data_IF_108557606216
#
_entry.id   IF_108557606216
#
_cell.length_a   1.000
_cell.length_b   1.000
_cell.length_c   1.000
_cell.angle_alpha   90.00
_cell.angle_beta   90.00
_cell.angle_gamma   90.00
#
_symmetry.space_group_name_H-M   'P 1'
#
loop_
_entity.id
_entity.type
_entity.pdbx_description
1 polymer ?
#
# COMPACT_ATOMS: atom_id res chain seq x y z
N UNK A 1 -38.36 -14.90 5.80
CA UNK A 1 -38.50 -13.39 6.01
C UNK A 1 -37.06 -12.88 4.76
N UNK A 2 -37.51 -12.39 4.18
CA UNK A 2 -36.46 -12.09 2.72
C UNK A 2 -35.83 -10.41 3.65
N UNK A 3 -34.52 -10.61 3.63
CA UNK A 3 -33.61 -9.66 4.27
C UNK A 3 -34.08 -8.16 3.03
N UNK A 4 -34.23 -7.03 3.19
CA UNK A 4 -34.41 -5.84 2.92
C UNK A 4 -33.01 -5.53 1.97
N UNK A 5 -33.31 -4.79 0.82
CA UNK A 5 -32.12 -4.32 0.13
C UNK A 5 -31.11 -3.33 1.63
N UNK A 6 -31.90 -2.91 1.56
CA UNK A 6 -30.83 -1.94 3.41
C UNK A 6 -30.10 -2.87 4.04
N UNK A 7 -30.70 -3.68 4.71
CA UNK A 7 -30.07 -4.46 5.64
C UNK A 7 -28.70 -5.78 4.65
N UNK A 8 -29.13 -5.89 3.79
CA UNK A 8 -28.22 -7.12 2.68
C UNK A 8 -27.05 -5.57 2.43
N UNK A 9 -27.52 -4.16 1.94
CA UNK A 9 -26.04 -3.64 1.88
C UNK A 9 -25.23 -3.09 3.41
N UNK A 10 -25.92 -3.10 4.03
CA UNK A 10 -25.27 -2.92 5.58
C UNK A 10 -24.17 -4.54 5.69
N UNK A 11 -25.13 -5.55 5.55
CA UNK A 11 -24.11 -6.82 6.28
C UNK A 11 -22.83 -6.97 4.78
N UNK A 12 -23.26 -6.84 3.64
CA UNK A 12 -21.81 -6.14 2.82
C UNK A 12 -20.86 -5.76 3.56
N UNK A 13 -20.84 -4.25 4.21
CA UNK A 13 -20.43 -3.63 4.07
C UNK A 13 -19.64 -4.01 5.40
N UNK A 14 -20.50 -4.77 6.68
CA UNK A 14 -19.67 -5.02 8.02
C UNK A 14 -18.89 -6.77 7.42
N UNK A 15 -19.05 -7.37 6.32
CA UNK A 15 -18.23 -8.37 5.72
C UNK A 15 -17.46 -7.73 5.03
N UNK A 16 -16.99 -7.17 4.45
CA UNK A 16 -16.01 -6.32 3.29
C UNK A 16 -15.33 -5.18 3.26
N UNK A 17 -16.13 -4.54 4.45
CA UNK A 17 -15.17 -3.24 5.06
C UNK A 17 -15.32 -2.07 3.89
N UNK A 18 -15.42 -2.06 2.65
CA UNK A 18 -15.26 -0.91 1.79
C UNK A 18 -15.77 -1.24 0.66
N UNK A 19 -16.72 -0.68 -0.69
CA UNK A 19 -17.59 -1.27 -1.65
C UNK A 19 -17.45 -0.44 -2.33
N UNK A 20 -17.52 -0.66 -3.77
CA UNK A 20 -17.88 0.31 -4.72
C UNK A 20 -19.12 -0.56 -5.26
N UNK A 21 -19.88 1.11 -5.81
CA UNK A 21 -21.42 0.66 -6.14
C UNK A 21 -21.64 -0.22 -7.49
N UNK A 22 -20.68 -0.80 -8.01
CA UNK A 22 -20.74 -1.66 -8.95
C UNK A 22 -20.93 -3.29 -7.79
N UNK A 23 -20.27 -3.25 -6.71
CA UNK A 23 -20.42 -4.57 -5.96
C UNK A 23 -21.22 -4.72 -5.46
N UNK A 24 -22.39 -3.56 -5.07
CA UNK A 24 -23.80 -3.78 -4.92
C UNK A 24 -24.57 -3.95 -5.83
N UNK A 25 -24.43 -3.51 -7.17
CA UNK A 25 -25.55 -3.59 -8.18
C UNK A 25 -25.29 -5.07 -8.81
N UNK A 26 -23.94 -5.20 -8.08
CA UNK A 26 -23.53 -7.37 -9.01
C UNK A 26 -24.55 -8.28 -7.79
N UNK A 27 -25.05 -7.72 -6.35
CA UNK A 27 -25.59 -7.93 -5.49
C UNK A 27 -27.14 -7.57 -5.34
N UNK A 28 -27.30 -7.04 -6.49
CA UNK A 28 -28.93 -6.69 -6.78
C UNK A 28 -29.39 -5.30 -6.04
N UNK A 29 -28.69 -5.02 -5.00
CA UNK A 29 -29.19 -3.35 -4.12
C UNK A 29 -28.86 -2.19 -5.09
N UNK A 30 -30.14 -1.42 -5.50
CA UNK A 30 -30.30 -0.15 -6.12
C UNK A 30 -29.77 0.91 -5.49
N UNK A 31 -28.99 1.81 -6.57
CA UNK A 31 -28.01 2.90 -6.19
C UNK A 31 -29.03 3.73 -4.87
N UNK A 32 -30.50 3.94 -5.18
CA UNK A 32 -31.24 4.41 -4.44
C UNK A 32 -31.46 3.60 -2.92
N UNK A 33 -31.50 2.88 -2.69
CA UNK A 33 -31.01 2.54 -1.27
C UNK A 33 -29.58 2.81 -0.64
N UNK A 34 -28.29 2.77 -1.23
CA UNK A 34 -27.68 3.59 -0.67
C UNK A 34 -27.53 5.20 -0.95
N UNK A 35 -28.38 5.35 -1.84
CA UNK A 35 -28.35 7.01 -1.47
C UNK A 35 -29.12 7.22 0.09
N UNK A 36 -29.97 6.87 0.16
CA UNK A 36 -30.79 6.71 1.39
C UNK A 36 -30.11 6.01 2.48
N UNK A 37 -29.22 5.47 2.55
CA UNK A 37 -28.07 4.89 3.92
C UNK A 37 -27.05 6.22 4.11
N UNK A 38 -26.83 6.73 2.88
CA UNK A 38 -26.21 7.97 3.14
C UNK A 38 -26.37 9.14 3.62
N UNK A 39 -27.83 9.14 3.26
CA UNK A 39 -28.54 10.81 4.04
C UNK A 39 -28.96 10.03 5.05
N UNK A 40 -28.94 9.01 5.61
CA UNK A 40 -29.04 8.63 7.71
C UNK A 40 -28.28 8.27 7.81
N UNK A 41 -26.92 8.99 7.49
CA UNK A 41 -25.51 8.39 7.99
C UNK A 41 -25.18 6.78 8.52
N UNK A 42 -25.71 6.05 8.09
CA UNK A 42 -25.47 5.03 8.24
C UNK A 42 -24.44 4.82 7.63
N UNK A 43 -24.11 5.10 6.16
CA UNK A 43 -22.69 4.97 5.36
C UNK A 43 -22.23 5.91 5.11
N UNK A 44 -20.71 6.27 5.09
CA UNK A 44 -20.25 7.61 4.08
C UNK A 44 -19.70 7.10 3.14
N UNK A 45 -19.65 8.12 2.40
CA UNK A 45 -19.10 7.98 0.92
C UNK A 45 -17.62 8.53 0.37
N UNK A 46 -16.69 8.12 1.01
CA UNK A 46 -15.41 8.49 1.10
C UNK A 46 -14.77 9.39 -0.31
N UNK A 47 -15.61 8.60 -1.31
CA UNK A 47 -15.20 9.05 -2.60
C UNK A 47 -16.54 8.42 -3.53
N UNK A 48 -16.41 8.90 -4.66
CA UNK A 48 -17.55 8.66 -5.80
C UNK A 48 -17.74 7.35 -5.98
N UNK A 49 -18.63 7.00 -5.84
CA UNK A 49 -19.31 5.29 -5.97
C UNK A 49 -18.46 4.26 -4.92
N UNK A 50 -18.25 4.53 -3.92
CA UNK A 50 -17.16 4.06 -2.90
C UNK A 50 -17.92 4.23 -1.35
N UNK A 51 -18.63 3.25 -1.13
CA UNK A 51 -19.16 3.70 0.26
C UNK A 51 -18.49 2.36 1.52
N UNK A 52 -18.93 3.07 2.26
CA UNK A 52 -18.51 2.13 3.96
C UNK A 52 -18.99 2.27 5.07
N UNK A 53 -19.17 1.62 6.30
CA UNK A 53 -19.83 2.38 7.54
C UNK A 53 -19.23 3.16 8.11
N UNK A 54 -19.49 4.36 8.43
CA UNK A 54 -19.06 5.29 9.48
C UNK A 54 -17.53 4.59 10.65
N UNK A 55 -17.77 3.98 11.14
CA UNK A 55 -16.62 3.21 12.31
C UNK A 55 -16.04 2.16 11.64
N UNK A 56 -15.88 2.17 10.27
CA UNK A 56 -14.81 0.89 9.41
C UNK A 56 -13.78 1.63 9.67
N UNK A 57 -12.88 1.03 10.29
CA UNK A 57 -11.25 0.90 9.92
C UNK A 57 -11.00 0.25 8.88
N UNK A 58 -10.69 1.21 7.82
CA UNK A 58 -9.81 0.37 6.39
C UNK A 58 -8.67 0.22 6.61
N UNK A 59 -8.45 -1.31 6.82
CA UNK A 59 -7.76 -2.04 6.94
C UNK A 59 -6.66 -1.40 5.65
N UNK A 60 -5.57 -1.55 6.10
CA UNK A 60 -4.45 -0.88 4.95
C UNK A 60 -4.04 -1.92 3.89
N UNK A 61 -4.17 -3.18 4.07
CA UNK A 61 -4.17 -4.33 2.85
C UNK A 61 -5.50 -3.79 2.31
N UNK A 62 -6.22 -3.37 2.20
CA UNK A 62 -7.49 -3.09 1.11
C UNK A 62 -7.26 -1.53 0.79
N UNK A 63 -6.49 -0.90 0.94
CA UNK A 63 -6.36 0.31 0.38
C UNK A 63 -5.17 0.54 -0.56
N UNK A 64 -4.01 -1.03 -0.06
CA UNK A 64 -3.13 -1.19 -1.38
C UNK A 64 -3.87 -2.17 -2.32
N UNK A 65 -5.30 -3.08 -2.29
CA UNK A 65 -5.65 -3.95 -3.24
C UNK A 65 -6.92 -2.64 -4.19
N UNK A 66 -7.04 -1.68 -3.54
CA UNK A 66 -7.67 -0.63 -4.21
C UNK A 66 -6.61 -0.09 -5.19
N UNK A 67 -5.61 0.69 -4.73
CA UNK A 67 -4.46 1.40 -5.65
C UNK A 67 -4.07 0.23 -6.98
N UNK A 68 -3.39 -0.86 -6.86
CA UNK A 68 -3.17 -2.06 -7.27
C UNK A 68 -4.22 -1.96 -8.41
N UNK A 69 -5.89 -1.95 -8.14
CA UNK A 69 -6.92 -2.24 -9.07
C UNK A 69 -6.79 -0.82 -9.97
N UNK A 70 -6.94 0.63 -9.84
CA UNK A 70 -6.39 2.34 -10.35
C UNK A 70 -5.13 2.24 -10.91
N UNK A 71 -4.40 1.33 -10.14
CA UNK A 71 -3.00 1.59 -10.87
C UNK A 71 -2.71 0.18 -11.47
N UNK A 72 -2.68 -0.74 -12.56
CA UNK A 72 -2.54 -2.05 -12.66
C UNK A 72 -1.24 -1.87 -13.16
N UNK A 73 -0.26 -1.09 -13.74
CA UNK A 73 1.15 -0.98 -14.04
C UNK A 73 2.04 -0.30 -12.85
N UNK A 74 1.37 -0.46 -11.61
CA UNK A 74 2.17 0.81 -10.24
C UNK A 74 2.37 -0.75 -9.50
N UNK A 75 3.38 -0.26 -8.69
CA UNK A 75 4.26 -1.30 -7.54
C UNK A 75 4.23 -0.19 -6.54
N UNK A 76 3.53 -1.15 -5.25
CA UNK A 76 3.76 -0.62 -3.79
C UNK A 76 4.96 -0.67 -3.14
N UNK A 77 5.72 0.33 -2.70
CA UNK A 77 7.21 0.61 -2.74
C UNK A 77 7.18 1.99 -1.28
N UNK A 78 8.35 1.57 -1.07
CA UNK A 78 8.48 2.55 0.06
C UNK A 78 7.51 2.99 1.45
N UNK A 79 7.08 3.93 1.80
CA UNK A 79 6.56 3.51 3.35
C UNK A 79 5.17 2.87 3.53
N UNK A 80 4.67 2.27 2.31
CA UNK A 80 3.14 1.62 2.17
C UNK A 80 4.17 0.15 2.05
N UNK A 81 5.31 -0.49 1.97
CA UNK A 81 5.39 -1.60 1.17
C UNK A 81 6.59 -1.82 2.89
N UNK A 82 6.49 -1.00 3.47
CA UNK A 82 7.64 -1.10 4.78
C UNK A 82 6.76 -1.62 6.04
N UNK A 83 4.79 -0.91 5.93
CA UNK A 83 4.02 -1.26 6.69
C UNK A 83 3.73 -2.24 5.97
N UNK A 84 3.93 -3.14 5.32
CA UNK A 84 2.86 -3.84 4.38
C UNK A 84 3.63 -5.39 4.77
N UNK A 85 5.25 -5.09 4.88
CA UNK A 85 6.03 -5.73 5.81
C UNK A 85 6.15 -5.88 6.90
N UNK A 86 5.89 -4.91 7.78
CA UNK A 86 5.64 -4.65 9.07
C UNK A 86 7.49 -4.23 9.38
N UNK A 87 7.77 -3.30 8.76
CA UNK A 87 9.27 -2.78 9.08
C UNK A 87 9.33 -1.21 9.58
N UNK A 88 7.82 -0.90 9.81
CA UNK A 88 7.54 0.38 10.27
C UNK A 88 6.28 0.37 10.86
N UNK A 89 6.26 1.32 12.03
CA UNK A 89 5.14 1.81 12.87
C UNK A 89 4.26 2.73 12.39
N UNK A 90 4.77 3.48 11.25
CA UNK A 90 4.34 4.86 10.45
C UNK A 90 2.96 4.41 9.76
N UNK A 91 1.91 4.62 9.78
CA UNK A 91 0.95 4.94 9.26
C UNK A 91 0.81 6.10 7.80
N UNK A 92 0.76 5.35 7.07
CA UNK A 92 1.37 6.67 5.30
C UNK A 92 -0.35 7.12 5.90
N UNK A 93 -0.68 8.09 5.21
CA UNK A 93 -2.06 9.06 5.20
C UNK A 93 -2.10 8.64 3.50
N UNK A 94 -1.33 8.00 2.53
CA UNK A 94 -1.76 7.99 1.24
C UNK A 94 -0.78 6.47 0.73
N UNK A 95 -1.14 6.14 -0.32
CA UNK A 95 -0.81 4.80 -0.55
C UNK A 95 0.84 5.33 -1.47
N UNK A 96 2.11 4.50 -1.03
CA UNK A 96 3.01 5.03 -2.17
C UNK A 96 3.00 4.34 -3.05
N UNK A 97 3.16 4.37 -4.46
CA UNK A 97 3.00 3.56 -5.75
C UNK A 97 4.16 4.11 -6.88
N UNK A 98 5.39 3.21 -6.71
CA UNK A 98 6.10 3.62 -8.26
C UNK A 98 5.11 2.79 -9.52
N UNK A 99 5.39 3.92 -10.69
CA UNK A 99 5.18 4.15 -11.94
C UNK A 99 6.91 4.15 -12.84
N UNK A 100 6.74 3.63 -14.35
CA UNK A 100 7.66 4.05 -14.82
C UNK A 100 7.30 5.53 -15.21
N UNK A 101 9.02 5.51 -15.30
CA UNK A 101 9.28 7.09 -15.81
C UNK A 101 8.61 7.95 -16.79
N UNK A 102 8.04 7.29 -17.73
CA UNK A 102 7.57 7.93 -18.98
C UNK A 102 6.23 7.67 -19.11
N UNK A 103 5.25 6.80 -17.88
CA UNK A 103 3.87 6.69 -17.66
C UNK A 103 3.25 7.82 -17.37
N UNK A 104 1.93 7.95 -17.66
CA UNK A 104 0.78 8.82 -17.55
C UNK A 104 0.73 8.70 -16.51
N UNK A 105 0.48 9.87 -15.09
CA UNK A 105 -0.02 9.75 -13.93
C UNK A 105 -1.17 9.86 -13.69
N UNK A 106 -2.07 8.98 -13.04
CA UNK A 106 -3.48 8.84 -12.69
C UNK A 106 -3.56 10.17 -12.10
N UNK A 107 -5.25 10.40 -12.04
CA UNK A 107 -5.75 11.51 -11.29
C UNK A 107 -6.96 10.67 -10.43
N UNK A 108 -6.31 10.06 -9.50
CA UNK A 108 -7.55 9.60 -8.67
C UNK A 108 -7.54 10.05 -7.34
N UNK A 109 -8.82 10.03 -7.06
CA UNK A 109 -9.59 11.01 -5.89
C UNK A 109 -9.62 10.25 -4.46
N UNK A 110 -9.51 8.77 -4.90
CA UNK A 110 -9.49 7.54 -3.62
C UNK A 110 -8.82 5.98 -4.49
N UNK A 111 -8.12 5.45 -3.25
CA UNK A 111 -7.16 6.18 -2.14
C UNK A 111 -6.53 6.96 -2.73
N UNK A 112 -6.17 7.75 -1.39
CA UNK A 112 -4.95 8.91 -1.63
C UNK A 112 -3.35 8.18 -1.97
N UNK A 113 -3.10 8.52 -3.09
CA UNK A 113 -2.31 7.69 -3.90
C UNK A 113 -1.18 8.64 -4.05
N UNK A 114 0.26 8.61 -3.71
CA UNK A 114 1.64 9.20 -3.71
C UNK A 114 2.45 8.48 -4.96
N UNK A 115 3.01 9.30 -6.10
CA UNK A 115 3.46 8.43 -7.31
C UNK A 115 5.19 8.69 -7.20
N UNK A 116 5.98 7.75 -6.59
CA UNK A 116 7.11 8.00 -7.30
C UNK A 116 7.94 7.38 -8.95
N UNK A 117 8.43 7.69 -9.53
CA UNK A 117 9.32 7.41 -10.85
C UNK A 117 10.27 5.95 -10.47
N UNK A 118 10.09 4.90 -11.40
CA UNK A 118 10.90 4.27 -11.26
C UNK A 118 11.51 3.59 -12.34
N UNK A 119 12.37 3.15 -12.81
CA UNK A 119 12.99 2.83 -14.35
C UNK A 119 13.96 1.57 -14.78
N UNK A 120 14.19 1.08 -15.74
CA UNK A 120 14.73 -0.10 -15.87
C UNK A 120 14.63 -1.49 -14.68
N UNK A 121 15.33 -1.93 -14.01
CA UNK A 121 15.47 -3.00 -13.37
C UNK A 121 14.66 -2.59 -12.12
N UNK A 122 14.48 -1.47 -11.90
CA UNK A 122 13.70 -1.12 -10.67
C UNK A 122 12.01 -1.27 -10.58
N UNK A 123 11.59 -1.45 -11.87
CA UNK A 123 10.10 -1.81 -11.98
C UNK A 123 9.94 -3.13 -12.29
N UNK A 124 11.07 -3.90 -11.86
CA UNK A 124 10.82 -6.20 -12.10
C UNK A 124 11.52 -5.88 -11.07
N UNK A 125 12.85 -5.76 -10.64
CA UNK A 125 13.78 -7.18 -9.98
C UNK A 125 13.26 -6.68 -8.71
N UNK A 126 13.39 -7.07 -7.52
CA UNK A 126 12.42 -7.49 -5.98
C UNK A 126 11.19 -6.76 -6.03
N UNK A 127 10.24 -7.28 -6.91
CA UNK A 127 8.73 -6.87 -7.27
C UNK A 127 8.31 -8.23 -7.35
N UNK A 128 7.42 -8.53 -5.34
CA UNK A 128 6.60 -9.56 -5.60
C UNK A 128 5.16 -9.61 -5.39
N UNK A 129 4.76 -10.53 -5.85
CA UNK A 129 2.95 -10.37 -6.12
C UNK A 129 2.41 -11.02 -4.45
N UNK A 130 1.84 -10.22 -3.74
CA UNK A 130 0.92 -10.75 -2.62
C UNK A 130 -0.40 -10.91 -2.93
N UNK A 131 -0.72 -12.03 -2.43
CA UNK A 131 -2.28 -11.57 -2.40
C UNK A 131 -3.63 -10.92 -1.59
N UNK A 132 -3.75 -10.10 -1.75
CA UNK A 132 -4.29 -9.02 -0.94
C UNK A 132 -6.01 -9.45 -1.37
N UNK A 133 -7.10 -9.38 -0.51
CA UNK A 133 -8.33 -9.98 -0.83
C UNK A 133 -8.56 -10.33 -2.21
N UNK A 134 -7.98 -11.22 -2.44
CA UNK A 134 -8.52 -12.03 -3.92
C UNK A 134 -7.60 -11.41 -4.99
N UNK A 135 -7.03 -10.39 -5.19
CA UNK A 135 -5.94 -9.87 -6.03
C UNK A 135 -4.77 -9.74 -6.05
N UNK A 136 -3.69 -10.00 -6.77
CA UNK A 136 -2.30 -9.87 -7.01
C UNK A 136 -2.04 -8.61 -6.68
N UNK A 137 -1.02 -8.18 -5.88
CA UNK A 137 -0.68 -6.61 -5.05
C UNK A 137 0.59 -7.00 -5.53
N UNK A 138 1.34 -6.18 -6.88
CA UNK A 138 3.20 -6.14 -6.88
C UNK A 138 3.19 -5.14 -5.60
N UNK A 139 3.97 -5.58 -4.75
CA UNK A 139 4.93 -4.66 -3.75
C UNK A 139 6.12 -5.33 -3.92
N UNK A 140 7.22 -4.11 -3.78
CA UNK A 140 8.43 -4.36 -3.59
C UNK A 140 8.99 -4.92 -2.52
N UNK A 141 9.85 -6.16 -2.32
CA UNK A 141 10.33 -7.71 -0.96
C UNK A 141 11.32 -6.35 0.19
N UNK A 142 11.20 -6.45 1.28
CA UNK A 142 11.42 -6.09 2.24
C UNK A 142 13.26 -5.65 1.98
N UNK A 143 14.14 -6.30 1.35
CA UNK A 143 15.29 -5.97 1.26
C UNK A 143 15.57 -4.50 -0.12
N UNK A 144 14.64 -4.82 -0.89
CA UNK A 144 14.24 -3.79 -1.92
C UNK A 144 13.81 -2.34 -1.12
N UNK A 145 12.96 -2.93 -0.89
CA UNK A 145 12.13 -1.43 -0.30
C UNK A 145 12.97 -0.97 1.02
N UNK A 146 13.69 -1.36 1.81
CA UNK A 146 14.55 0.11 2.31
C UNK A 146 15.84 0.25 1.69
N UNK A 147 16.21 -0.39 0.65
CA UNK A 147 17.58 0.68 0.14
C UNK A 147 16.44 1.35 -0.81
N UNK A 148 15.02 0.91 -1.26
CA UNK A 148 14.25 2.69 -1.95
C UNK A 148 14.23 3.57 -0.67
N UNK A 149 13.92 3.61 -0.08
CA UNK A 149 14.08 4.40 1.60
C UNK A 149 14.77 4.97 1.81
N UNK A 150 16.10 4.68 1.49
CA UNK A 150 17.43 5.08 1.55
C UNK A 150 17.79 6.33 0.22
N UNK A 151 17.48 5.41 -0.90
CA UNK A 151 17.31 6.39 -2.01
C UNK A 151 16.02 7.65 -1.63
N UNK A 152 15.53 7.32 -1.34
CA UNK A 152 14.10 8.29 -1.57
C UNK A 152 13.82 9.21 -0.19
N UNK A 153 14.74 8.85 0.60
CA UNK A 153 14.58 9.58 2.14
C UNK A 153 14.50 11.36 2.08
N UNK A 154 15.21 11.79 0.93
CA UNK A 154 14.72 13.03 1.10
C UNK A 154 13.05 13.72 0.90
N UNK A 155 12.50 12.59 0.84
CA UNK A 155 10.99 12.56 0.67
C UNK A 155 10.38 11.54 1.41
N UNK A 156 10.74 11.12 2.22
CA UNK A 156 10.29 10.62 3.34
C UNK A 156 10.48 10.79 4.86
N UNK A 157 12.31 10.89 4.62
CA UNK A 157 13.08 11.30 5.88
C UNK A 157 13.94 10.15 6.41
N UNK A 158 14.69 10.56 6.43
CA UNK A 158 15.97 8.96 6.58
C UNK A 158 15.82 8.65 8.17
N UNK A 159 15.14 8.64 8.86
CA UNK A 159 14.64 8.08 10.36
C UNK A 159 13.88 7.26 9.58
N UNK A 160 13.28 7.34 8.64
CA UNK A 160 12.20 6.48 8.37
C UNK A 160 12.95 5.49 7.66
N UNK A 161 13.81 5.42 7.10
CA UNK A 161 14.93 4.74 6.37
C UNK A 161 15.54 3.83 6.94
N UNK A 162 16.41 4.23 8.39
CA UNK A 162 16.83 3.74 9.35
C UNK A 162 15.81 2.75 10.22
N UNK A 163 15.10 3.23 10.53
CA UNK A 163 13.67 2.84 11.24
C UNK A 163 13.31 1.07 10.42
N UNK A 164 13.11 1.07 9.12
CA UNK A 164 12.96 -0.02 8.30
C UNK A 164 14.18 -1.00 7.83
N UNK A 165 15.34 -0.30 8.02
CA UNK A 165 16.72 -1.02 8.49
C UNK A 165 16.88 -1.88 9.55
N UNK A 166 16.44 -1.52 10.77
CA UNK A 166 16.61 -2.31 11.92
C UNK A 166 15.66 -3.17 11.93
N UNK A 167 14.20 -2.99 11.89
CA UNK A 167 13.37 -3.98 11.80
C UNK A 167 13.69 -4.79 10.76
N UNK A 168 13.97 -4.49 9.58
CA UNK A 168 14.49 -5.77 8.74
C UNK A 168 15.33 -6.57 8.97
N UNK A 169 16.38 -6.10 9.70
CA UNK A 169 17.60 -6.65 10.30
C UNK A 169 17.15 -7.57 11.69
N UNK A 170 16.49 -6.92 12.55
CA UNK A 170 16.03 -7.27 13.93
C UNK A 170 15.27 -8.88 13.51
N UNK A 171 13.86 -8.77 12.67
CA UNK A 171 13.44 -9.35 12.01
C UNK A 171 13.04 -10.61 11.30
N UNK A 172 14.92 -10.81 10.68
CA UNK A 172 15.16 -11.50 9.46
C UNK A 172 14.46 -11.58 8.67
N UNK A 173 13.79 -10.37 8.07
CA UNK A 173 13.05 -9.96 6.53
C UNK A 173 14.18 -9.81 5.57
N UNK A 174 15.47 -9.47 6.03
CA UNK A 174 16.20 -9.28 4.92
C UNK A 174 18.11 -9.40 5.15
N UNK A 175 18.60 -10.08 4.61
CA UNK A 175 20.33 -9.88 4.96
C UNK A 175 21.24 -8.76 4.47
N UNK A 176 22.44 -8.72 5.15
CA UNK A 176 23.28 -7.45 4.93
C UNK A 176 23.48 -7.75 3.05
N UNK A 177 23.81 -9.27 2.64
CA UNK A 177 24.17 -9.05 1.06
C UNK A 177 22.65 -8.68 -0.04
N UNK A 178 21.47 -9.10 0.66
CA UNK A 178 20.66 -8.91 0.03
C UNK A 178 20.31 -6.96 -0.36
N UNK A 179 20.83 -6.25 0.78
CA UNK A 179 20.86 -5.08 1.15
C UNK A 179 21.84 -4.18 -0.13
N UNK A 180 23.03 -5.05 0.06
CA UNK A 180 24.41 -4.30 -0.59
C UNK A 180 23.82 -4.49 -2.28
N UNK A 181 23.55 -6.11 -2.57
CA UNK A 181 22.85 -5.79 -4.07
C UNK A 181 22.66 -4.82 -4.27
N UNK A 182 20.98 -4.44 -4.24
CA UNK A 182 20.10 -3.73 -4.43
C UNK A 182 20.51 -1.91 -4.23
N UNK A 183 21.38 -1.78 -3.01
CA UNK A 183 22.06 -0.86 -3.13
C UNK A 183 23.25 -0.52 -4.01
N UNK A 184 23.88 -1.51 -4.46
CA UNK A 184 25.00 -1.33 -5.74
C UNK A 184 24.44 -0.84 -7.09
N UNK A 185 22.96 -1.38 -7.11
CA UNK A 185 22.53 -1.38 -8.54
C UNK A 185 21.71 -0.08 -8.44
N UNK A 186 21.52 0.08 -7.15
CA UNK A 186 20.98 1.86 -6.82
C UNK A 186 22.39 2.94 -6.93
N UNK A 187 23.16 2.32 -6.84
CA UNK A 187 23.95 3.63 -6.63
C UNK A 187 24.12 4.57 -5.47
N UNK A 188 23.58 3.52 -4.00
CA UNK A 188 23.65 4.03 -3.33
C UNK A 188 24.33 3.38 -2.07
N UNK A 189 24.99 2.45 -2.21
CA UNK A 189 25.59 1.69 -1.19
C UNK A 189 26.30 2.98 -0.34
N UNK A 190 27.17 3.82 -0.54
CA UNK A 190 28.16 4.67 -0.26
C UNK A 190 27.45 5.23 1.10
N UNK A 191 25.98 5.61 0.48
CA UNK A 191 25.46 6.16 1.71
C UNK A 191 24.64 5.22 2.87
N UNK A 192 24.23 4.04 2.51
CA UNK A 192 23.58 3.23 3.34
C UNK A 192 24.52 2.71 4.43
N UNK A 193 25.89 2.19 3.81
CA UNK A 193 27.04 1.34 3.91
C UNK A 193 27.22 1.95 5.75
N UNK A 194 27.62 2.97 6.09
CA UNK A 194 27.14 3.29 7.56
C UNK A 194 26.33 2.60 8.39
N UNK A 195 24.84 2.98 8.15
CA UNK A 195 24.19 2.41 8.69
C UNK A 195 23.65 1.20 8.80
N UNK A 196 24.16 0.09 7.56
CA UNK A 196 24.09 -0.83 8.00
C UNK A 196 24.84 -1.59 8.72
N UNK A 197 26.45 -1.14 9.08
CA UNK A 197 27.77 -1.68 9.93
C UNK A 197 27.22 -1.64 10.95
N UNK A 198 26.27 -0.52 11.05
CA UNK A 198 26.04 0.11 12.51
C UNK A 198 24.87 -0.96 13.14
N UNK A 199 24.02 -1.29 12.50
CA UNK A 199 22.79 -2.09 12.77
C UNK A 199 22.95 -3.60 13.16
N UNK A 200 23.99 -4.23 12.05
CA UNK A 200 24.26 -5.40 12.26
C UNK A 200 25.16 -5.72 13.42
N UNK A 201 26.06 -4.24 13.50
CA UNK A 201 26.69 -4.85 14.93
C UNK A 201 26.07 -4.36 15.81
N UNK A 202 25.11 -4.02 16.11
CA UNK A 202 24.09 -4.06 17.25
C UNK A 202 23.13 -5.13 17.41
N UNK A 203 23.25 -5.89 16.61
CA UNK A 203 22.28 -7.27 16.32
C UNK A 203 22.96 -8.61 16.44
N UNK A 204 24.51 -8.56 16.41
CA UNK A 204 25.51 -9.63 16.93
C UNK A 204 25.40 -9.89 18.24
#
# INVERSE_FOLDING_TARGET
MTATQRTRALDLLKARGMLRLRDFIAENIEPETLARLVRDEQVIRPARGLYQLPDTQIEAAYMLAEAAVLVPKGIVCLISALQFHELTLQMPSAVWMAIERTAWRPTISYPPIRFVRFSGWAMTEGVERYPIQSREVPITNPARTIVDCFRYRNKIGIDVAIEGLREGIRHRKCTPDQLWQYAKKARIWTVMRPYVETVVSDAA
#
